data_IF_962275026108
#
_entry.id   IF_962275026108
#
_cell.length_a   1.000
_cell.length_b   1.000
_cell.length_c   1.000
_cell.angle_alpha   90.00
_cell.angle_beta   90.00
_cell.angle_gamma   90.00
#
_symmetry.space_group_name_H-M   'P 1'
#
loop_
_entity.id
_entity.type
_entity.pdbx_description
1 polymer ?
#
# COMPACT_ATOMS: atom_id res chain seq x y z
N UNK A 1 4.77 -0.24 -6.96
CA UNK A 1 3.75 -1.14 -7.76
C UNK A 1 3.24 0.23 -9.01
N UNK A 2 3.30 -0.63 -10.50
CA UNK A 2 3.08 -0.15 -11.66
C UNK A 2 1.10 0.19 -11.45
N UNK A 3 0.45 0.92 -11.57
CA UNK A 3 -0.55 1.06 -11.81
C UNK A 3 -1.49 0.24 -12.98
N UNK A 4 -0.79 -0.30 -13.85
CA UNK A 4 -1.64 -1.17 -14.78
C UNK A 4 -1.26 -2.57 -13.90
N UNK A 5 -1.02 -3.04 -13.25
CA UNK A 5 -0.94 -4.16 -12.40
C UNK A 5 -1.96 -4.35 -11.56
N UNK A 6 -2.10 -2.93 -10.51
CA UNK A 6 -3.11 -2.86 -9.89
C UNK A 6 -4.59 -2.68 -10.60
N UNK A 7 -4.78 -2.25 -11.59
CA UNK A 7 -6.25 -2.22 -12.91
C UNK A 7 -6.55 -3.58 -12.86
N UNK A 8 -5.59 -4.78 -13.16
CA UNK A 8 -5.67 -5.72 -13.84
C UNK A 8 -6.34 -7.02 -12.44
N UNK A 9 -6.67 -6.19 -10.93
CA UNK A 9 -6.38 -7.00 -9.95
C UNK A 9 -7.91 -6.79 -9.74
N UNK A 10 -8.81 -7.83 -8.96
CA UNK A 10 -9.99 -7.92 -8.16
C UNK A 10 -10.01 -6.80 -7.54
N UNK A 11 -10.95 -5.91 -7.29
CA UNK A 11 -11.76 -4.91 -6.08
C UNK A 11 -11.23 -6.01 -4.83
N UNK A 12 -11.68 -7.04 -4.64
CA UNK A 12 -11.16 -8.00 -3.08
C UNK A 12 -9.60 -8.21 -2.80
N UNK A 13 -9.05 -8.59 -4.72
CA UNK A 13 -7.30 -8.68 -3.98
C UNK A 13 -6.75 -7.38 -3.53
N UNK A 14 -7.17 -6.22 -4.58
CA UNK A 14 -7.09 -5.01 -4.08
C UNK A 14 -7.04 -4.66 -2.68
N UNK A 15 -8.36 -4.59 -2.47
CA UNK A 15 -8.53 -4.37 -0.52
C UNK A 15 -7.97 -5.60 0.36
N UNK A 16 -7.28 -6.79 0.06
CA UNK A 16 -6.22 -7.91 0.58
C UNK A 16 -5.26 -7.17 0.60
N UNK A 17 -4.75 -6.52 -0.57
CA UNK A 17 -3.49 -5.88 -0.50
C UNK A 17 -3.23 -4.65 -0.06
N UNK A 18 -4.23 -3.63 -0.23
CA UNK A 18 -4.23 -2.50 0.84
C UNK A 18 -3.79 -2.85 2.40
N UNK A 19 -5.01 -3.81 2.98
CA UNK A 19 -4.57 -4.60 4.57
C UNK A 19 -3.35 -4.64 4.73
N UNK A 20 -2.67 -5.62 3.21
CA UNK A 20 -1.60 -5.97 3.66
C UNK A 20 -0.38 -5.26 3.81
N UNK A 21 -0.24 -4.09 3.05
CA UNK A 21 0.59 -3.11 2.65
C UNK A 21 0.32 -2.01 4.09
N UNK A 22 -0.76 -2.08 4.95
CA UNK A 22 -1.44 -1.62 5.90
C UNK A 22 -0.31 -1.89 7.25
N UNK A 23 -0.27 -3.74 7.15
CA UNK A 23 0.08 -3.78 8.37
C UNK A 23 1.53 -4.36 8.20
N UNK A 24 2.26 -4.05 6.95
CA UNK A 24 3.57 -3.64 6.75
C UNK A 24 4.01 -2.29 7.13
N UNK A 25 3.40 -1.56 6.73
CA UNK A 25 3.78 -0.11 7.12
C UNK A 25 3.32 0.15 8.85
N UNK A 26 3.13 -0.55 9.66
CA UNK A 26 2.54 -0.39 10.94
C UNK A 26 4.16 -1.06 11.58
N UNK A 27 4.31 -2.26 10.39
CA UNK A 27 5.79 -2.80 11.42
C UNK A 27 7.23 -1.82 11.33
N UNK A 28 6.81 -1.39 9.87
CA UNK A 28 7.49 -0.60 9.81
C UNK A 28 7.54 0.99 10.75
N UNK A 29 6.52 1.08 11.08
CA UNK A 29 6.39 2.31 12.07
C UNK A 29 6.98 2.05 13.85
N UNK A 30 6.46 0.80 13.87
CA UNK A 30 7.31 0.34 15.26
C UNK A 30 8.65 -0.16 14.91
N UNK A 31 9.34 -0.63 14.43
CA UNK A 31 10.67 -0.29 13.58
C UNK A 31 11.35 0.49 13.91
N UNK A 32 10.43 1.74 13.39
CA UNK A 32 11.07 3.17 12.98
C UNK A 32 11.41 3.73 14.61
N UNK A 33 10.25 3.60 15.44
CA UNK A 33 9.96 3.85 16.53
C UNK A 33 11.16 3.15 17.82
N UNK A 34 11.56 1.69 17.94
CA UNK A 34 12.90 1.42 18.09
C UNK A 34 13.67 1.53 17.72
N UNK A 35 14.41 2.69 16.70
CA UNK A 35 15.27 2.78 15.97
C UNK A 35 16.16 1.61 14.98
N UNK A 36 15.50 0.63 14.59
CA UNK A 36 16.40 -0.52 13.41
C UNK A 36 15.85 0.11 12.26
N UNK A 37 15.27 1.17 12.03
CA UNK A 37 14.58 1.55 10.74
C UNK A 37 15.88 1.17 9.49
N UNK A 38 16.17 -0.17 8.88
CA UNK A 38 17.95 0.31 8.11
C UNK A 38 16.87 0.70 6.71
N UNK A 39 15.73 0.89 6.13
CA UNK A 39 15.07 0.93 4.91
C UNK A 39 13.69 2.14 5.61
N UNK A 40 14.18 3.30 5.41
CA UNK A 40 13.14 4.97 5.61
C UNK A 40 12.54 4.57 4.10
N UNK A 41 13.22 4.48 3.12
CA UNK A 41 12.65 4.70 1.58
C UNK A 41 11.25 3.38 1.89
N UNK A 42 10.76 2.60 1.92
CA UNK A 42 10.13 1.62 2.19
C UNK A 42 9.12 2.21 2.59
N UNK A 43 9.39 3.16 3.77
CA UNK A 43 7.81 3.73 4.45
C UNK A 43 7.13 5.02 3.32
N UNK A 44 7.99 5.39 2.53
CA UNK A 44 7.51 6.55 1.48
C UNK A 44 6.86 5.33 0.17
N UNK A 45 7.47 4.34 0.00
CA UNK A 45 7.09 3.79 -1.49
C UNK A 45 6.17 2.83 -0.89
N UNK A 46 5.47 2.15 0.52
CA UNK A 46 4.59 1.71 0.40
C UNK A 46 3.31 2.47 1.28
N UNK A 47 3.34 3.84 1.45
CA UNK A 47 2.90 4.97 1.10
C UNK A 47 2.07 5.18 -0.15
N UNK A 48 2.88 5.51 -1.38
CA UNK A 48 2.50 5.50 -2.29
C UNK A 48 1.57 4.45 -3.08
N UNK A 49 2.30 3.30 -2.67
CA UNK A 49 1.57 2.16 -3.55
C UNK A 49 0.20 1.78 -2.90
N UNK A 50 0.01 2.51 -1.09
CA UNK A 50 -1.52 2.15 -0.90
C UNK A 50 -2.74 3.48 -1.34
N UNK A 51 -1.95 4.36 -1.76
CA UNK A 51 -2.78 5.84 -2.16
C UNK A 51 -3.11 4.94 -3.52
N UNK A 52 -2.22 4.25 -4.20
CA UNK A 52 -2.40 4.12 -5.75
C UNK A 52 -3.56 3.02 -5.68
N UNK A 53 -3.76 2.13 -5.10
CA UNK A 53 -4.57 1.14 -5.02
C UNK A 53 -5.96 1.39 -4.31
N UNK A 54 -5.91 2.75 -3.15
CA UNK A 54 -7.06 3.43 -3.24
C UNK A 54 -7.42 4.93 -4.22
N UNK A 55 -6.65 5.06 -5.18
CA UNK A 55 -7.19 5.54 -6.14
C UNK A 55 -8.47 4.71 -7.10
N UNK A 56 -7.94 3.41 -7.64
CA UNK A 56 -8.16 2.71 -8.33
C UNK A 56 -9.38 1.85 -7.78
N UNK A 57 -9.33 1.83 -6.47
CA UNK A 57 -11.07 1.53 -6.06
C UNK A 57 -12.01 2.58 -6.26
N UNK A 58 -11.53 3.83 -6.25
CA UNK A 58 -12.57 4.68 -5.95
C UNK A 58 -12.91 4.96 -7.53
N UNK A 59 -11.71 4.59 -8.56
CA UNK A 59 -11.90 4.98 -9.67
C UNK A 59 -13.49 3.70 -10.58
N UNK A 60 -12.98 2.84 -10.11
CA UNK A 60 -14.04 1.55 -9.95
C UNK A 60 -15.51 1.93 -9.72
N UNK A 61 -15.31 2.57 -8.08
CA UNK A 61 -16.48 2.54 -7.52
C UNK A 61 -17.36 4.13 -8.21
N UNK A 62 -17.02 5.16 -8.92
CA UNK A 62 -16.78 6.38 -9.57
C UNK A 62 -17.52 5.57 -11.10
N UNK A 63 -17.43 4.53 -11.62
CA UNK A 63 -18.09 4.67 -12.86
C UNK A 63 -19.29 3.74 -12.65
#
# INVERSE_FOLDING_TARGET
MKITEIKEMSEAELQKKFRELGEELLQLQVRKQTGQLEKPHLLKSIRRDRARILTVLNQSKAS
#
